data_IF_326196299454
#
_entry.id   IF_326196299454
#
_cell.length_a   1.000
_cell.length_b   1.000
_cell.length_c   1.000
_cell.angle_alpha   90.00
_cell.angle_beta   90.00
_cell.angle_gamma   90.00
#
_symmetry.space_group_name_H-M   'P 1'
#
loop_
_entity.id
_entity.type
_entity.pdbx_description
1 polymer ?
#
# COMPACT_ATOMS: atom_id res chain seq x y z
N UNK A 1 3.92 12.70 -15.34
CA UNK A 1 4.09 12.74 -14.07
C UNK A 1 3.93 12.21 -13.13
N UNK A 2 4.89 11.32 -12.56
CA UNK A 2 4.23 10.23 -10.93
C UNK A 2 3.36 11.31 -10.02
N UNK A 3 2.05 10.61 -9.95
CA UNK A 3 1.45 11.28 -8.24
C UNK A 3 2.61 11.07 -7.53
N UNK A 4 1.99 12.33 -6.22
CA UNK A 4 3.03 12.40 -4.77
C UNK A 4 2.95 10.86 -4.16
N UNK A 5 1.44 10.29 -4.38
CA UNK A 5 1.31 9.16 -3.45
C UNK A 5 2.37 7.94 -4.60
N UNK A 6 2.03 7.43 -5.40
CA UNK A 6 3.29 7.07 -6.23
C UNK A 6 4.93 7.47 -5.98
N UNK A 7 5.28 8.48 -5.94
CA UNK A 7 6.78 8.98 -5.66
C UNK A 7 7.05 8.88 -4.05
N UNK A 8 5.70 8.92 -2.78
CA UNK A 8 6.05 8.46 -1.82
C UNK A 8 6.24 6.67 -1.81
N UNK A 9 5.71 6.21 -2.47
CA UNK A 9 5.60 4.37 -2.76
C UNK A 9 7.34 4.34 -3.15
N UNK A 10 7.97 4.86 -4.04
CA UNK A 10 8.98 4.46 -4.67
C UNK A 10 9.98 5.40 -3.37
N UNK A 11 9.66 5.95 -2.56
CA UNK A 11 10.91 6.18 -1.52
C UNK A 11 10.46 5.16 0.14
N UNK A 12 9.54 4.55 -0.11
CA UNK A 12 9.41 3.06 0.75
C UNK A 12 10.00 1.69 0.40
N UNK A 13 10.10 1.43 -0.75
CA UNK A 13 11.00 0.43 -1.29
C UNK A 13 12.33 0.14 -0.77
N UNK A 14 13.12 1.14 -0.74
CA UNK A 14 14.65 0.77 -0.07
C UNK A 14 14.48 0.31 1.81
N UNK A 15 13.00 -0.16 2.39
CA UNK A 15 12.50 -0.10 3.32
C UNK A 15 12.16 -1.67 3.23
N UNK A 16 11.59 -2.10 2.44
CA UNK A 16 11.18 -3.84 2.39
C UNK A 16 12.39 -4.59 3.07
N UNK A 17 11.57 -5.33 3.09
CA UNK A 17 12.38 -6.51 3.90
C UNK A 17 11.76 -7.81 3.32
N UNK A 18 11.99 -8.65 3.36
CA UNK A 18 11.74 -9.73 2.66
C UNK A 18 10.58 -10.18 2.58
N UNK A 19 9.71 -10.11 1.52
CA UNK A 19 8.45 -10.46 1.88
C UNK A 19 7.50 -9.12 2.00
N UNK A 20 8.03 -8.23 2.41
CA UNK A 20 6.90 -7.03 2.42
C UNK A 20 6.75 -6.51 1.12
N UNK A 21 5.69 -5.52 1.01
CA UNK A 21 5.19 -4.84 -0.42
C UNK A 21 4.95 -3.51 0.25
N UNK A 22 4.98 -2.67 -0.82
CA UNK A 22 4.72 -1.30 -1.13
C UNK A 22 2.83 -1.35 -1.67
N UNK A 23 1.96 -1.08 -0.79
CA UNK A 23 0.46 -0.68 -1.34
C UNK A 23 0.17 1.15 -1.13
N UNK A 24 0.49 1.15 -2.32
CA UNK A 24 -0.22 2.95 -1.96
C UNK A 24 -2.01 3.56 -2.80
N UNK A 25 -2.67 4.64 -2.88
CA UNK A 25 -3.47 5.18 -3.10
C UNK A 25 -3.42 6.07 -4.41
N UNK A 26 -3.27 6.15 -5.47
CA UNK A 26 -3.49 7.01 -6.67
C UNK A 26 -4.98 7.59 -6.85
N UNK A 27 -5.17 8.97 -6.98
CA UNK A 27 -6.38 9.85 -7.33
C UNK A 27 -8.07 8.87 -7.21
N UNK A 28 -7.83 8.07 -6.22
CA UNK A 28 -9.08 7.30 -5.14
C UNK A 28 -8.48 5.50 -5.79
N UNK A 29 -8.19 5.05 -6.65
CA UNK A 29 -7.85 3.68 -6.46
C UNK A 29 -6.20 3.15 -5.73
N UNK A 30 -6.82 2.08 -5.34
CA UNK A 30 -5.34 1.11 -4.36
C UNK A 30 -4.57 0.43 -5.35
N UNK A 31 -3.13 0.16 -5.07
CA UNK A 31 -2.06 -0.14 -5.83
C UNK A 31 -1.03 -0.97 -5.30
N UNK A 32 -0.86 -2.19 -5.56
CA UNK A 32 0.55 -2.43 -5.24
C UNK A 32 0.91 -2.84 -6.36
N UNK A 33 2.51 -3.42 -6.21
CA UNK A 33 3.35 -3.76 -6.93
C UNK A 33 3.46 -4.24 -8.49
N UNK A 34 2.03 -5.13 -8.64
CA UNK A 34 1.35 -6.07 -9.51
C UNK A 34 0.19 -4.85 -10.18
N UNK A 35 0.09 -3.62 -9.83
CA UNK A 35 -0.67 -2.60 -10.56
C UNK A 35 -1.93 -1.74 -9.83
N UNK A 36 -2.83 -1.65 -10.15
CA UNK A 36 -3.86 -1.47 -9.30
C UNK A 36 -4.68 -2.00 -9.24
N UNK A 37 -5.82 -2.51 -7.42
CA UNK A 37 -6.28 -3.08 -6.99
C UNK A 37 -7.79 -3.19 -7.83
N UNK A 38 -8.96 -4.47 -7.58
CA UNK A 38 -9.76 -3.84 -7.99
C UNK A 38 -10.75 -2.39 -7.46
N UNK A 39 -11.62 -2.20 -8.52
CA UNK A 39 -12.32 -0.84 -8.23
C UNK A 39 -13.58 -0.79 -7.00
N UNK A 40 -13.75 -1.94 -6.13
CA UNK A 40 -14.58 -1.96 -5.25
C UNK A 40 -13.98 -1.72 -3.64
N UNK A 41 -12.12 -1.69 -4.03
CA UNK A 41 -11.70 -1.26 -2.65
C UNK A 41 -11.57 0.54 -2.50
N UNK A 42 -11.59 1.27 -3.85
CA UNK A 42 -11.62 2.25 -3.95
C UNK A 42 -12.01 2.83 -2.61
N UNK A 43 -13.01 2.94 -1.96
CA UNK A 43 -13.27 3.71 -0.59
C UNK A 43 -12.70 3.18 0.58
N UNK A 44 -11.90 2.07 0.35
CA UNK A 44 -11.72 0.96 1.66
C UNK A 44 -10.31 2.02 2.15
N UNK A 45 -9.93 1.88 3.56
CA UNK A 45 -9.38 2.20 4.35
C UNK A 45 -7.83 1.47 4.36
N UNK A 46 -6.75 1.70 4.48
CA UNK A 46 -5.72 0.89 4.28
C UNK A 46 -5.73 0.07 5.86
N UNK A 47 -6.18 0.47 6.64
CA UNK A 47 -6.36 -0.64 7.50
C UNK A 47 -7.58 -2.05 7.06
N UNK A 48 -8.78 -1.62 6.37
CA UNK A 48 -9.52 -2.29 5.66
C UNK A 48 -9.01 -3.31 4.92
N UNK A 49 -8.27 -2.54 3.68
CA UNK A 49 -7.84 -3.60 2.98
C UNK A 49 -5.93 -4.60 3.23
N UNK A 50 -5.57 -4.37 4.63
CA UNK A 50 -4.96 -4.96 4.99
C UNK A 50 -5.51 -6.01 5.42
N UNK A 51 -6.41 -5.99 6.49
CA UNK A 51 -7.39 -6.79 7.21
C UNK A 51 -7.56 -8.09 5.78
N UNK A 52 -8.96 -7.34 4.75
CA UNK A 52 -9.30 -8.31 3.59
C UNK A 52 -7.97 -9.36 3.08
N UNK A 53 -7.27 -8.58 2.64
CA UNK A 53 -5.70 -9.21 1.98
C UNK A 53 -5.11 -10.48 3.11
N UNK A 54 -5.20 -10.04 4.11
CA UNK A 54 -4.60 -10.94 5.35
C UNK A 54 -2.96 -10.38 5.44
N UNK A 55 -2.92 -9.16 5.43
CA UNK A 55 -1.67 -8.59 6.08
C UNK A 55 -1.89 -7.66 7.31
N UNK A 56 -0.95 -7.45 7.80
CA UNK A 56 0.02 -6.20 8.79
C UNK A 56 0.40 -5.30 8.05
N UNK A 57 0.39 -3.89 9.06
CA UNK A 57 0.70 -2.59 8.26
C UNK A 57 1.91 -2.29 9.30
N UNK A 58 2.74 -2.14 8.36
CA UNK A 58 4.12 -0.97 9.19
C UNK A 58 3.44 0.21 9.23
N UNK A 59 3.25 0.75 10.80
CA UNK A 59 2.54 1.11 11.49
C UNK A 59 3.92 2.52 11.55
N UNK A 60 4.79 2.35 11.47
CA UNK A 60 6.38 2.89 11.62
C UNK A 60 6.36 4.04 10.40
N UNK A 61 5.92 3.23 9.19
CA UNK A 61 6.45 3.99 7.70
C UNK A 61 5.00 3.99 7.48
N UNK A 62 3.62 4.49 7.82
CA UNK A 62 2.54 4.73 6.97
C UNK A 62 2.50 6.15 6.94
N UNK A 63 2.36 6.35 5.58
CA UNK A 63 1.71 7.68 5.38
C UNK A 63 0.45 8.51 4.37
N UNK A 64 -0.25 7.25 5.35
CA UNK A 64 -1.67 7.41 4.94
C UNK A 64 -2.50 6.84 3.80
N UNK A 65 -1.60 7.48 2.25
CA UNK A 65 -1.84 6.89 1.17
C UNK A 65 -0.47 6.22 0.39
N UNK A 66 0.25 5.92 1.55
CA UNK A 66 1.65 4.46 0.70
C UNK A 66 1.88 4.16 2.54
N UNK A 67 1.97 2.37 2.14
CA UNK A 67 2.57 1.87 3.18
C UNK A 67 3.05 0.73 3.09
N UNK A 68 4.08 0.14 4.09
CA UNK A 68 4.77 -0.78 4.02
C UNK A 68 3.42 -1.99 4.43
N UNK A 69 3.47 -2.99 3.76
CA UNK A 69 2.56 -4.54 4.35
C UNK A 69 3.13 -5.76 4.30
N UNK A 70 3.00 -6.46 5.08
CA UNK A 70 3.51 -7.82 5.34
C UNK A 70 2.28 -8.55 5.19
N UNK A 71 2.69 -9.94 4.81
CA UNK A 71 1.54 -11.06 4.64
C UNK A 71 2.13 -11.65 6.21
N UNK A 72 0.24 -11.61 6.75
CA UNK A 72 0.23 -12.54 8.12
C UNK A 72 0.24 -13.92 7.98
N UNK A 73 1.20 -14.29 9.17
CA UNK A 73 1.55 -15.77 8.90
C UNK A 73 0.37 -16.98 9.33
#
# INVERSE_FOLDING_TARGET
>A
MKSINAQVADLLRPFLKEGDKVIWRDAFRWHDDNGPLPNHFEGASLASLADEFGYDIDWSMNMRHAAIVRKRP
#
